data_IF_212203152956
#
_entry.id   IF_212203152956
#
_cell.length_a   1.000
_cell.length_b   1.000
_cell.length_c   1.000
_cell.angle_alpha   90.00
_cell.angle_beta   90.00
_cell.angle_gamma   90.00
#
_symmetry.space_group_name_H-M   'P 1'
#
loop_
_entity.id
_entity.type
_entity.pdbx_description
1 polymer ?
#
# COMPACT_ATOMS: atom_id res chain seq x y z
N UNK A 1 13.77 6.66 -12.22
CA UNK A 1 12.28 6.52 -11.76
C UNK A 1 12.70 4.99 -11.21
N UNK A 2 12.27 5.46 -9.85
CA UNK A 2 12.47 4.17 -9.09
C UNK A 2 11.17 3.64 -8.27
N UNK A 3 11.61 2.22 -8.64
CA UNK A 3 10.83 1.12 -8.51
C UNK A 3 10.40 0.71 -7.07
N UNK A 4 11.55 0.90 -6.50
CA UNK A 4 11.67 0.84 -5.01
C UNK A 4 11.99 1.77 -4.17
N UNK A 5 11.76 1.14 -3.06
CA UNK A 5 12.00 2.37 -1.64
C UNK A 5 13.71 2.54 -1.63
N UNK A 6 14.05 3.76 -0.93
CA UNK A 6 15.70 3.83 -0.90
C UNK A 6 16.38 2.64 0.09
N UNK A 7 17.80 2.80 0.50
CA UNK A 7 18.09 1.21 1.58
C UNK A 7 17.75 2.15 2.92
N UNK A 8 17.16 3.80 2.73
CA UNK A 8 17.37 4.15 4.24
C UNK A 8 15.67 3.49 5.02
N UNK A 9 14.52 3.21 3.71
CA UNK A 9 13.41 2.68 4.29
C UNK A 9 13.05 1.44 5.03
N UNK A 10 12.08 1.45 5.97
CA UNK A 10 12.02 0.81 7.13
C UNK A 10 12.19 -0.96 6.43
N UNK A 11 12.79 -1.97 6.63
CA UNK A 11 12.56 -3.48 6.00
C UNK A 11 11.27 -3.58 5.37
N UNK A 12 9.91 -3.51 6.72
CA UNK A 12 9.06 -3.79 6.59
C UNK A 12 8.44 -2.75 5.42
N UNK A 13 8.68 -1.61 5.44
CA UNK A 13 7.98 -0.80 3.82
C UNK A 13 8.76 -1.36 2.69
N UNK A 14 9.92 -1.70 3.02
CA UNK A 14 10.40 -2.01 1.25
C UNK A 14 9.62 -3.25 0.90
N UNK A 15 9.45 -4.33 2.05
CA UNK A 15 8.81 -5.52 1.45
C UNK A 15 7.22 -5.42 1.21
N UNK A 16 6.28 -4.17 1.66
CA UNK A 16 5.25 -4.04 1.45
C UNK A 16 4.89 -3.59 -0.27
N UNK A 17 6.21 -2.51 -0.27
CA UNK A 17 5.99 -2.18 -1.40
C UNK A 17 6.07 -3.66 -2.69
N UNK A 18 7.34 -4.21 -2.23
CA UNK A 18 7.90 -5.39 -3.46
C UNK A 18 6.63 -5.97 -3.46
N UNK A 19 5.60 -6.38 -2.46
CA UNK A 19 4.83 -7.25 -2.54
C UNK A 19 3.82 -6.52 -3.46
N UNK A 20 3.53 -5.13 -3.01
CA UNK A 20 2.26 -4.39 -4.11
C UNK A 20 2.17 -4.88 -5.40
N UNK A 21 3.82 -4.89 -5.78
CA UNK A 21 4.10 -4.64 -7.14
C UNK A 21 4.41 -6.38 -7.81
N UNK A 22 4.29 -7.26 -7.03
CA UNK A 22 4.49 -8.87 -7.53
C UNK A 22 3.42 -9.73 -8.21
N UNK A 23 1.92 -8.91 -8.37
CA UNK A 23 1.23 -9.47 -9.08
C UNK A 23 0.28 -10.04 -8.11
N UNK A 24 -1.00 -11.29 -8.70
CA UNK A 24 -2.13 -11.66 -8.28
C UNK A 24 -1.29 -13.17 -7.69
N UNK A 25 -0.73 -13.87 -8.32
CA UNK A 25 -0.15 -14.99 -8.87
C UNK A 25 0.58 -15.08 -7.27
N UNK A 26 1.47 -14.36 -7.16
CA UNK A 26 2.76 -14.28 -5.81
C UNK A 26 1.92 -13.76 -4.47
N UNK A 27 1.12 -12.49 -4.69
CA UNK A 27 -0.16 -12.62 -3.85
C UNK A 27 -0.37 -13.37 -2.81
N UNK A 28 -0.81 -14.59 -3.79
CA UNK A 28 -2.08 -15.64 -3.70
C UNK A 28 -3.23 -15.54 -2.15
N UNK A 29 -3.16 -15.78 -0.80
CA UNK A 29 -4.24 -15.34 -0.12
C UNK A 29 -3.63 -14.53 1.16
N UNK A 30 -2.19 -13.80 0.71
CA UNK A 30 -2.15 -12.19 1.30
C UNK A 30 -0.98 -12.46 2.49
N UNK A 31 -0.94 -13.86 2.81
CA UNK A 31 0.17 -14.03 3.88
C UNK A 31 1.73 -13.57 3.83
N UNK A 32 2.03 -13.55 2.85
CA UNK A 32 3.25 -12.79 2.91
C UNK A 32 3.42 -10.95 3.47
N UNK A 33 2.14 -10.73 3.46
CA UNK A 33 1.47 -8.84 3.47
C UNK A 33 1.64 -9.38 4.94
N UNK A 34 0.19 -10.07 5.04
CA UNK A 34 -0.25 -9.92 6.36
C UNK A 34 0.99 -10.33 7.74
N UNK A 35 2.24 -11.07 7.03
CA UNK A 35 2.95 -11.15 8.26
C UNK A 35 4.19 -9.56 8.45
N UNK A 36 3.85 -8.55 7.42
CA UNK A 36 4.28 -7.52 7.36
C UNK A 36 3.61 -6.46 8.30
N UNK A 37 2.21 -6.56 8.70
CA UNK A 37 1.20 -6.31 9.43
C UNK A 37 0.91 -6.59 10.41
N UNK A 38 0.59 -5.28 11.60
CA UNK A 38 -0.29 -5.74 12.88
C UNK A 38 -1.41 -6.73 12.73
N UNK A 39 -1.38 -7.90 13.83
CA UNK A 39 -2.95 -8.15 14.08
C UNK A 39 -3.62 -7.06 13.65
N UNK A 40 -3.61 -6.04 14.28
CA UNK A 40 -4.72 -4.97 14.67
C UNK A 40 -4.60 -3.59 13.97
N UNK A 41 -3.85 -3.94 12.59
CA UNK A 41 -4.10 -2.15 11.58
C UNK A 41 -5.13 -1.10 11.60
N UNK A 42 -4.50 -0.66 12.08
CA UNK A 42 -5.46 0.75 12.03
C UNK A 42 -5.07 1.08 10.53
N UNK A 43 -6.48 1.60 9.72
CA UNK A 43 -6.34 1.48 8.18
C UNK A 43 -7.03 2.97 7.92
N UNK A 44 -6.92 3.44 7.80
CA UNK A 44 -7.73 4.90 6.81
C UNK A 44 -7.60 5.06 5.49
N UNK A 45 -8.26 4.63 4.40
CA UNK A 45 -8.69 5.20 2.96
C UNK A 45 -9.54 5.72 2.47
N UNK A 46 -9.14 6.54 1.79
CA UNK A 46 -9.94 7.65 0.68
C UNK A 46 -11.42 7.32 0.75
N UNK A 47 -11.63 5.65 0.24
CA UNK A 47 -13.10 4.64 -0.30
C UNK A 47 -13.34 4.15 1.12
N UNK A 48 -13.05 3.65 2.25
CA UNK A 48 -13.04 2.72 3.24
C UNK A 48 -13.47 3.79 3.94
N UNK A 49 -12.88 4.61 4.30
CA UNK A 49 -13.03 5.46 5.66
C UNK A 49 -12.07 4.67 6.99
N UNK A 50 -12.26 5.49 7.69
CA UNK A 50 -11.56 4.84 9.29
C UNK A 50 -11.70 3.64 10.06
N UNK A 51 -11.03 2.57 9.74
CA UNK A 51 -10.83 1.26 10.45
C UNK A 51 -10.20 0.54 10.75
N UNK A 52 -10.59 0.43 11.86
CA UNK A 52 -9.74 -0.14 13.36
C UNK A 52 -9.99 -1.71 12.90
N UNK A 53 -8.91 -2.11 13.73
CA UNK A 53 -8.66 -3.94 13.26
C UNK A 53 -9.22 -3.93 12.05
N UNK A 54 -8.35 -3.79 11.19
CA UNK A 54 -8.85 -3.78 9.54
C UNK A 54 -7.88 -5.15 8.76
N UNK A 55 -7.45 -5.36 9.81
CA UNK A 55 -6.38 -6.54 8.81
C UNK A 55 -6.29 -6.96 7.96
N UNK A 56 -7.58 -7.98 8.29
CA UNK A 56 -8.24 -8.62 7.17
C UNK A 56 -9.10 -8.14 5.97
N UNK A 57 -9.73 -6.77 6.06
CA UNK A 57 -10.02 -6.52 5.56
C UNK A 57 -9.05 -5.48 4.62
N UNK A 58 -8.10 -5.16 5.32
CA UNK A 58 -7.05 -4.27 4.20
C UNK A 58 -6.66 -5.34 3.11
N UNK A 59 -6.07 -6.59 3.61
CA UNK A 59 -5.75 -7.45 2.88
C UNK A 59 -6.65 -7.91 1.43
N UNK A 60 -7.80 -8.05 2.13
CA UNK A 60 -8.73 -8.47 0.80
C UNK A 60 -8.92 -7.32 -0.19
N UNK A 61 -8.79 -5.40 0.37
CA UNK A 61 -8.38 -4.54 -0.40
C UNK A 61 -7.55 -4.75 -1.29
N UNK A 62 -6.38 -4.99 -0.71
CA UNK A 62 -4.70 -5.18 -1.24
C UNK A 62 -5.10 -6.60 -2.63
N UNK A 63 -5.75 -7.30 -2.51
CA UNK A 63 -6.08 -8.03 -4.04
C UNK A 63 -6.58 -7.55 -4.84
N UNK A 64 -7.58 -6.97 -4.67
CA UNK A 64 -7.56 -6.24 -5.57
C UNK A 64 -7.45 -5.12 -6.26
N UNK A 65 -6.36 -4.33 -5.56
CA UNK A 65 -5.68 -3.18 -5.81
C UNK A 65 -4.41 -4.54 -7.35
N UNK A 66 -4.00 -5.41 -6.59
CA UNK A 66 -2.85 -6.03 -6.98
C UNK A 66 -3.23 -7.10 -8.60
N UNK A 67 -4.84 -7.14 -8.23
CA UNK A 67 -5.17 -7.85 -9.56
C UNK A 67 -5.73 -6.62 -10.87
N UNK A 68 -4.93 -5.28 -10.50
CA UNK A 68 -5.56 -4.24 -11.45
C UNK A 68 -4.57 -3.45 -12.20
N UNK A 69 -3.39 -3.27 -10.76
CA UNK A 69 -2.24 -2.69 -10.75
C UNK A 69 -1.14 -3.19 -11.75
N UNK A 70 -0.83 -2.23 -12.99
CA UNK A 70 0.09 -2.65 -13.88
C UNK A 70 1.36 -2.31 -13.32
N UNK A 71 1.61 -1.33 -12.83
CA UNK A 71 3.07 -1.57 -12.44
C UNK A 71 3.08 -0.10 -11.29
N UNK A 72 3.79 0.34 -10.28
CA UNK A 72 4.20 1.34 -9.49
C UNK A 72 5.39 1.88 -9.69
N UNK A 73 5.03 3.58 -9.45
CA UNK A 73 6.69 4.36 -9.91
C UNK A 73 6.47 5.28 -8.74
N UNK A 74 7.36 4.68 -7.68
CA UNK A 74 7.88 5.99 -6.11
C UNK A 74 8.05 7.26 -6.91
N UNK A 75 7.27 8.46 -6.35
CA UNK A 75 7.92 9.35 -6.52
C UNK A 75 8.84 10.29 -5.17
N UNK A 76 8.11 10.12 -3.99
CA UNK A 76 8.71 10.45 -3.16
C UNK A 76 8.68 9.52 -2.06
N UNK A 77 9.81 9.92 -1.04
CA UNK A 77 9.35 8.90 -0.01
C UNK A 77 10.21 9.94 1.29
N UNK A 78 9.88 9.79 2.34
CA UNK A 78 10.11 10.42 3.96
C UNK A 78 10.14 9.67 4.58
N UNK A 79 11.49 9.45 5.58
CA UNK A 79 11.18 8.49 7.02
C UNK A 79 12.03 8.95 7.56
N UNK A 80 11.04 9.01 8.93
CA UNK A 80 12.03 9.49 10.58
C UNK A 80 11.69 8.43 11.51
N UNK A 81 11.86 9.01 12.57
CA UNK A 81 10.84 7.62 13.47
C UNK A 81 9.72 7.85 14.24
N UNK A 82 9.20 8.52 13.48
CA UNK A 82 7.56 8.78 13.44
C UNK A 82 6.49 7.65 12.79
N UNK A 83 7.63 7.86 11.67
CA UNK A 83 7.03 6.78 10.09
C UNK A 83 7.79 7.41 9.19
N UNK A 84 6.50 6.87 7.88
CA UNK A 84 7.11 7.02 7.06
C UNK A 84 6.24 7.32 6.11
N UNK A 85 6.44 8.23 4.59
CA UNK A 85 5.32 8.47 3.86
C UNK A 85 5.76 8.57 2.82
N UNK A 86 5.18 7.88 1.40
CA UNK A 86 5.70 7.42 -0.01
C UNK A 86 4.31 8.06 -0.77
N UNK A 87 4.89 8.73 -1.71
CA UNK A 87 3.98 9.39 -2.76
C UNK A 87 4.22 8.28 -4.15
N UNK A 88 3.45 8.27 -4.55
CA UNK A 88 3.76 7.06 -5.69
C UNK A 88 2.31 7.16 -7.07
N UNK A 89 2.44 6.90 -8.09
CA UNK A 89 1.72 6.81 -9.30
C UNK A 89 1.51 5.32 -9.43
N UNK A 90 0.28 4.80 -9.38
CA UNK A 90 0.07 3.81 -10.24
C UNK A 90 -0.48 3.48 -11.04
N UNK A 91 -0.26 2.77 -12.16
CA UNK A 91 -0.70 2.24 -13.59
C UNK A 91 -1.65 1.60 -13.56
N UNK A 92 -2.84 1.85 -13.65
CA UNK A 92 -3.90 0.88 -13.54
C UNK A 92 -4.50 1.06 -14.99
N UNK A 93 -5.39 -0.15 -15.76
CA UNK A 93 -5.76 -0.68 -16.99
C UNK A 93 -6.46 1.06 -17.94
N UNK A 94 -6.89 1.94 -17.40
CA UNK A 94 -7.25 3.28 -18.42
C UNK A 94 -6.27 4.27 -17.86
N UNK A 95 -5.47 4.26 -17.16
CA UNK A 95 -4.73 5.68 -16.81
C UNK A 95 -3.98 4.87 -15.25
N UNK A 96 -3.21 6.41 -15.10
CA UNK A 96 -2.66 6.51 -13.79
C UNK A 96 -3.21 7.04 -12.77
N UNK A 97 -2.94 6.60 -11.46
CA UNK A 97 -3.50 7.20 -10.12
C UNK A 97 -2.79 7.54 -9.26
N UNK A 98 -2.71 8.65 -8.62
CA UNK A 98 -1.67 9.04 -7.95
C UNK A 98 -1.80 8.60 -5.91
N UNK A 99 -1.12 8.18 -5.34
CA UNK A 99 -1.40 7.53 -3.77
C UNK A 99 -0.28 8.33 -2.93
N UNK A 100 -0.42 8.52 -2.12
CA UNK A 100 0.02 9.04 -0.75
C UNK A 100 -0.67 8.63 0.12
N UNK A 101 0.65 7.42 0.91
CA UNK A 101 0.48 6.47 1.62
C UNK A 101 1.32 7.44 3.01
N UNK A 102 0.86 7.23 4.14
CA UNK A 102 1.53 7.40 5.61
C UNK A 102 1.65 6.16 6.26
N UNK A 103 2.87 5.55 7.18
CA UNK A 103 2.47 5.02 8.13
C UNK A 103 3.45 4.92 9.45
N UNK A 104 2.82 4.22 10.54
CA UNK A 104 3.82 3.97 11.35
C UNK A 104 3.86 2.33 11.51
N UNK A 105 4.91 2.52 12.94
CA UNK A 105 5.06 0.95 12.82
C UNK A 105 5.88 0.97 14.14
N UNK A 106 5.26 -0.49 14.59
CA UNK A 106 5.45 -0.83 16.20
C UNK A 106 6.13 -2.13 15.96
N UNK A 107 7.61 -2.60 16.89
CA UNK A 107 7.80 -4.10 16.69
C UNK A 107 8.16 -4.24 15.29
N UNK A 108 8.48 -3.68 14.66
CA UNK A 108 8.87 -4.15 13.15
C UNK A 108 7.79 -4.11 12.11
N UNK A 109 6.24 -4.16 12.30
CA UNK A 109 5.51 -4.29 11.74
C UNK A 109 5.12 -2.81 11.26
N UNK A 110 3.82 -2.83 9.83
CA UNK A 110 3.15 -1.64 9.77
C UNK A 110 2.07 -2.04 11.15
N UNK A 111 2.13 -0.65 11.67
CA UNK A 111 1.02 -0.71 13.13
C UNK A 111 -0.19 -0.05 12.15
N UNK A 112 -0.21 1.02 11.33
CA UNK A 112 -1.15 2.12 10.96
C UNK A 112 -0.57 2.41 9.60
N UNK A 113 -1.74 2.66 8.68
CA UNK A 113 -1.84 3.02 7.45
C UNK A 113 -3.02 4.41 6.80
N UNK A 114 -2.41 5.00 6.72
CA UNK A 114 -3.45 6.33 5.75
C UNK A 114 -3.17 6.19 4.34
N UNK A 115 -3.91 5.77 3.55
CA UNK A 115 -4.06 5.76 2.31
C UNK A 115 -4.88 6.89 1.58
N UNK A 116 -4.43 8.47 0.86
CA UNK A 116 -5.23 9.04 -0.27
C UNK A 116 -5.24 8.99 -1.32
N UNK A 117 -5.89 8.60 -2.23
CA UNK A 117 -6.31 9.28 -3.48
C UNK A 117 -7.45 9.39 -4.13
N UNK A 118 -7.80 9.85 -5.15
CA UNK A 118 -8.95 9.97 -5.70
C UNK A 118 -10.04 8.79 -6.23
N UNK A 119 -10.55 8.38 -5.08
CA UNK A 119 -11.48 7.13 -4.93
C UNK A 119 -12.17 7.18 -6.41
N UNK A 120 -13.13 8.16 -6.82
CA UNK A 120 -13.79 8.05 -8.09
C UNK A 120 -12.65 8.04 -9.50
N UNK A 121 -11.80 8.39 -9.69
CA UNK A 121 -10.60 8.73 -10.88
C UNK A 121 -9.79 7.32 -10.74
N UNK A 122 -9.43 6.23 -9.76
CA UNK A 122 -9.61 4.49 -9.16
C UNK A 122 -10.35 3.95 -10.14
N UNK A 123 -11.91 3.95 -9.49
CA UNK A 123 -12.68 3.18 -10.16
C UNK A 123 -13.00 3.52 -11.47
N UNK A 124 -12.91 5.01 -12.30
CA UNK A 124 -13.34 5.48 -13.56
C UNK A 124 -12.20 4.74 -14.34
N UNK A 125 -10.88 4.35 -13.59
CA UNK A 125 -9.75 3.87 -14.43
C UNK A 125 -9.36 2.57 -14.17
N UNK A 126 -11.06 1.54 -13.51
CA UNK A 126 -10.53 0.31 -13.56
C UNK A 126 -9.89 -0.57 -12.18
N UNK A 127 -9.48 0.49 -11.50
CA UNK A 127 -9.26 0.06 -9.88
C UNK A 127 -10.54 -1.08 -9.39
N UNK A 128 -10.27 -1.57 -8.67
CA UNK A 128 -11.04 -2.71 -7.69
C UNK A 128 -11.06 -2.25 -6.32
#
# INVERSE_FOLDING_TARGET
>A
MANTLSGSAPAALQEYYRVLASGPQAYGDGSELRALLSDRLDFTGSLAGHRPDATDGFLQGVAGFIGTVRSINILREVHDESGSAVLYDAELPAGSVRFAEFFTFEDGVIDSLNLHYDGADYIAKGGR
#
